data_IF_144297924217
#
_entry.id   IF_144297924217
#
_cell.length_a   1.000
_cell.length_b   1.000
_cell.length_c   1.000
_cell.angle_alpha   90.00
_cell.angle_beta   90.00
_cell.angle_gamma   90.00
#
_symmetry.space_group_name_H-M   'P 1'
#
loop_
_entity.id
_entity.type
_entity.pdbx_description
1 polymer ?
#
# COMPACT_ATOMS: atom_id res chain seq x y z
N UNK A 1 -22.22 3.46 35.24
CA UNK A 1 -20.95 3.41 34.81
C UNK A 1 -20.89 2.00 33.63
N UNK A 2 -21.75 1.25 33.46
CA UNK A 2 -21.68 0.12 32.39
C UNK A 2 -21.66 1.36 30.93
N UNK A 3 -22.48 2.42 30.75
CA UNK A 3 -22.85 2.95 29.55
C UNK A 3 -21.64 3.51 28.96
N UNK A 4 -20.46 4.06 30.50
CA UNK A 4 -19.17 4.73 29.83
C UNK A 4 -18.02 3.60 29.60
N UNK A 5 -18.36 2.67 29.83
CA UNK A 5 -17.06 1.51 29.49
C UNK A 5 -17.59 1.55 28.09
N UNK A 6 -18.55 1.11 27.81
CA UNK A 6 -19.04 0.82 26.31
C UNK A 6 -19.21 1.65 25.03
N UNK A 7 -19.32 3.20 25.64
CA UNK A 7 -18.95 4.24 24.76
C UNK A 7 -17.21 4.47 24.48
N UNK A 8 -16.97 4.11 25.57
CA UNK A 8 -15.42 4.77 25.94
C UNK A 8 -14.73 2.94 24.31
N UNK A 9 -14.99 1.90 24.29
CA UNK A 9 -15.01 0.34 23.91
C UNK A 9 -15.18 0.90 22.53
N UNK A 10 -16.41 1.39 22.12
CA UNK A 10 -16.65 1.30 20.95
C UNK A 10 -16.20 2.71 20.21
N UNK A 11 -15.81 3.50 20.77
CA UNK A 11 -15.14 5.31 20.43
C UNK A 11 -13.19 4.59 20.34
N UNK A 12 -12.98 3.79 21.13
CA UNK A 12 -11.72 3.19 20.78
C UNK A 12 -11.67 2.19 19.76
N UNK A 13 -12.81 0.74 19.63
CA UNK A 13 -13.05 0.04 17.82
C UNK A 13 -13.43 0.98 17.00
N UNK A 14 -14.25 2.51 16.98
CA UNK A 14 -14.35 3.51 16.03
C UNK A 14 -13.30 3.82 15.28
N UNK A 15 -12.31 4.06 16.29
CA UNK A 15 -10.41 4.58 15.91
C UNK A 15 -9.87 3.82 15.12
N UNK A 16 -10.40 2.70 15.39
CA UNK A 16 -9.53 1.36 14.31
C UNK A 16 -10.20 1.83 13.13
N UNK A 17 -9.26 2.54 11.98
CA UNK A 17 -10.32 2.74 10.45
C UNK A 17 -10.55 2.04 9.73
N UNK A 18 -11.91 2.04 9.56
CA UNK A 18 -12.36 0.94 8.37
C UNK A 18 -11.23 1.05 7.34
N UNK A 19 -10.58 0.09 7.72
CA UNK A 19 -9.59 -0.26 6.64
C UNK A 19 -9.97 -0.74 5.30
N UNK A 20 -9.31 0.89 4.11
CA UNK A 20 -9.29 1.08 2.88
C UNK A 20 -9.50 -0.41 2.51
N UNK A 21 -10.12 -0.31 1.65
CA UNK A 21 -10.77 -1.83 0.50
C UNK A 21 -8.51 -1.84 -0.08
N UNK A 22 -8.24 -3.38 -0.06
CA UNK A 22 -6.87 -3.64 -0.20
C UNK A 22 -6.86 -3.31 -1.56
N UNK A 23 -5.87 -2.72 -2.36
CA UNK A 23 -5.21 -2.41 -3.68
C UNK A 23 -3.75 -3.14 -3.83
N UNK A 24 -3.64 -3.15 -5.30
CA UNK A 24 -2.87 -3.84 -5.46
C UNK A 24 -1.21 -2.93 -6.21
N UNK A 25 -0.74 -2.26 -5.20
CA UNK A 25 0.79 -1.60 -5.76
C UNK A 25 1.59 -2.40 -6.66
N UNK A 26 1.30 -1.90 -7.88
CA UNK A 26 2.94 -2.51 -8.93
C UNK A 26 3.69 -1.82 -8.95
N UNK A 27 5.19 -2.03 -8.88
CA UNK A 27 6.32 -1.18 -9.11
C UNK A 27 7.62 -2.05 -9.32
N UNK A 28 8.15 -1.69 -10.71
CA UNK A 28 9.34 -2.06 -11.22
C UNK A 28 10.32 -0.51 -11.45
N UNK A 29 11.46 -1.36 -11.50
CA UNK A 29 12.49 -0.31 -11.11
C UNK A 29 14.24 -0.97 -11.29
N UNK A 30 14.95 -0.98 -11.29
CA UNK A 30 16.08 -0.68 -11.82
C UNK A 30 16.95 -2.06 -11.32
N UNK A 31 16.83 -2.05 -10.28
CA UNK A 31 17.35 -3.65 -9.31
C UNK A 31 17.15 -3.54 -7.89
N UNK A 32 17.14 -4.44 -6.89
CA UNK A 32 16.93 -4.83 -5.84
C UNK A 32 17.39 -3.86 -4.66
N UNK A 33 17.95 -2.59 -5.21
CA UNK A 33 17.96 -1.67 -4.09
C UNK A 33 17.80 -0.34 -4.25
N UNK A 34 16.53 -0.68 -5.38
CA UNK A 34 15.06 0.34 -5.17
C UNK A 34 14.00 0.09 -3.75
N UNK A 35 14.07 -1.41 -3.58
CA UNK A 35 13.25 -1.71 -3.23
C UNK A 35 13.07 -1.09 -0.98
N UNK A 36 14.62 -1.13 -0.79
CA UNK A 36 14.44 -0.46 0.76
C UNK A 36 13.85 1.52 0.65
N UNK A 37 14.31 1.65 -0.18
CA UNK A 37 14.09 2.87 -0.14
C UNK A 37 11.95 3.02 -0.61
N UNK A 38 11.62 2.27 -1.15
CA UNK A 38 10.42 1.95 -1.98
C UNK A 38 9.77 1.70 -0.27
N UNK A 39 10.48 0.77 0.52
CA UNK A 39 9.37 0.48 1.68
C UNK A 39 9.59 1.77 2.73
N UNK A 40 10.66 2.59 2.63
CA UNK A 40 10.96 3.16 3.54
C UNK A 40 9.61 4.81 3.57
N UNK A 41 9.43 4.77 2.40
CA UNK A 41 8.91 5.43 1.91
C UNK A 41 7.20 5.44 1.70
N UNK A 42 6.66 4.33 1.54
CA UNK A 42 5.47 3.47 2.54
C UNK A 42 5.09 3.64 3.63
N UNK A 43 6.71 3.35 4.68
CA UNK A 43 6.62 3.35 6.06
C UNK A 43 6.06 4.99 6.59
N UNK A 44 6.65 5.90 5.80
CA UNK A 44 6.80 7.13 6.51
C UNK A 44 5.25 8.03 5.83
N UNK A 45 4.68 7.24 4.73
CA UNK A 45 3.57 7.41 4.31
C UNK A 45 2.11 6.59 5.38
N UNK A 46 2.92 5.92 6.47
CA UNK A 46 1.78 5.20 7.51
C UNK A 46 1.16 4.06 6.44
N UNK A 47 1.63 3.37 5.29
CA UNK A 47 1.14 3.04 4.28
C UNK A 47 1.45 1.40 5.16
N UNK A 48 0.22 0.38 5.34
CA UNK A 48 0.77 -1.09 5.65
C UNK A 48 0.26 -1.76 4.54
N UNK A 49 1.44 -2.37 4.36
CA UNK A 49 1.51 -3.25 3.16
C UNK A 49 2.19 -4.70 2.85
N UNK A 50 1.58 -5.08 1.87
CA UNK A 50 2.47 -6.83 2.18
C UNK A 50 2.18 -7.31 0.65
N UNK A 51 3.82 -7.72 0.73
CA UNK A 51 4.62 -8.49 -0.87
C UNK A 51 3.44 -9.11 -0.98
N UNK A 52 2.73 -9.62 -2.11
CA UNK A 52 2.06 -10.72 -2.93
C UNK A 52 3.14 -11.19 -4.02
N UNK A 53 4.31 -10.29 -4.80
CA UNK A 53 5.25 -11.09 -5.79
C UNK A 53 5.93 -9.99 -5.06
N UNK A 54 7.57 -10.80 -5.81
CA UNK A 54 8.73 -10.58 -5.99
C UNK A 54 9.12 -11.22 -7.47
N UNK A 55 9.42 -10.51 -8.09
CA UNK A 55 10.25 -10.91 -9.38
C UNK A 55 11.75 -10.18 -10.08
N UNK A 56 12.75 -10.94 -9.80
CA UNK A 56 13.94 -10.37 -10.43
C UNK A 56 14.33 -10.66 -11.38
N UNK A 57 14.53 -10.31 -12.00
CA UNK A 57 14.63 -10.31 -13.62
C UNK A 57 15.98 -9.72 -13.80
N UNK A 58 17.00 -9.94 -15.17
CA UNK A 58 18.11 -9.38 -15.33
C UNK A 58 18.02 -7.54 -15.65
N UNK A 59 18.81 -6.83 -14.66
CA UNK A 59 18.45 -5.54 -15.05
C UNK A 59 17.36 -5.12 -14.17
N UNK A 60 16.52 -5.34 -13.46
CA UNK A 60 15.15 -4.96 -12.71
C UNK A 60 14.06 -6.23 -12.40
N UNK A 61 13.73 -5.22 -11.39
CA UNK A 61 12.69 -5.96 -10.21
C UNK A 61 11.52 -5.11 -10.15
N UNK A 62 10.80 -6.02 -10.08
CA UNK A 62 9.23 -6.34 -10.39
C UNK A 62 8.00 -6.65 -8.57
N UNK A 63 8.20 -5.83 -7.90
CA UNK A 63 7.51 -5.73 -6.93
C UNK A 63 5.68 -5.66 -7.08
N UNK A 64 5.05 -6.77 -6.25
CA UNK A 64 3.68 -6.34 -5.90
C UNK A 64 3.48 -6.10 -4.59
N UNK A 65 2.92 -4.96 -4.39
CA UNK A 65 2.12 -5.37 -2.59
C UNK A 65 0.78 -5.19 -2.65
N UNK A 66 0.51 -5.69 -1.56
CA UNK A 66 -1.24 -5.35 -1.18
C UNK A 66 -1.24 -4.18 -0.10
N UNK A 67 -1.78 -3.28 -0.30
CA UNK A 67 -1.26 -1.65 -0.01
C UNK A 67 -2.96 -1.34 0.80
N UNK A 68 -3.00 -0.36 1.58
CA UNK A 68 -4.37 0.28 2.24
C UNK A 68 -3.96 1.79 2.20
N UNK A 69 -4.55 2.43 1.75
CA UNK A 69 -4.22 3.68 1.02
C UNK A 69 -5.64 4.50 0.74
N UNK A 70 -6.33 5.97 1.11
CA UNK A 70 -6.70 6.53 0.80
C UNK A 70 -6.53 7.52 -0.21
N UNK A 71 -5.36 8.08 -0.70
CA UNK A 71 -4.34 9.14 -1.42
C UNK A 71 -3.53 8.10 -2.42
N UNK A 72 -3.99 7.13 -3.03
CA UNK A 72 -3.47 6.25 -4.23
C UNK A 72 -2.89 7.30 -5.31
N UNK A 73 -3.58 8.74 -6.07
CA UNK A 73 -2.82 8.86 -6.36
C UNK A 73 -1.71 10.12 -6.07
N UNK A 74 -1.43 10.72 -5.04
CA UNK A 74 -0.38 11.29 -4.09
C UNK A 74 0.73 9.90 -4.20
N UNK A 75 0.37 8.88 -3.77
CA UNK A 75 1.47 7.84 -3.62
C UNK A 75 2.07 7.62 -4.33
N UNK A 76 1.20 7.12 -5.85
CA UNK A 76 1.73 6.76 -7.33
C UNK A 76 2.30 8.25 -7.74
N UNK A 77 2.14 9.59 -7.70
CA UNK A 77 3.53 10.98 -7.83
C UNK A 77 4.51 11.07 -7.51
N UNK A 78 4.56 10.30 -5.83
CA UNK A 78 5.48 10.29 -5.06
C UNK A 78 6.88 9.40 -5.22
N UNK A 79 6.03 7.89 -5.44
CA UNK A 79 7.11 6.66 -5.58
C UNK A 79 7.47 6.57 -7.41
N UNK A 80 6.64 7.18 -8.00
CA UNK A 80 7.51 7.63 -9.85
C UNK A 80 8.19 8.92 -9.54
N UNK A 81 8.43 9.24 -8.56
CA UNK A 81 9.66 10.72 -8.44
C UNK A 81 10.99 9.66 -8.46
N UNK A 82 10.77 8.88 -7.88
CA UNK A 82 12.23 8.07 -7.50
C UNK A 82 12.80 7.72 -8.85
N UNK A 83 14.19 7.84 -8.57
CA UNK A 83 15.05 7.83 -9.80
C UNK A 83 14.99 6.53 -10.25
N UNK A 84 15.02 5.55 -9.61
CA UNK A 84 15.67 4.07 -9.75
C UNK A 84 13.95 3.58 -9.66
N UNK A 85 13.02 3.83 -10.28
CA UNK A 85 11.55 3.31 -10.74
C UNK A 85 11.31 3.55 -12.09
N UNK A 86 11.05 2.80 -13.00
CA UNK A 86 10.64 2.94 -14.43
C UNK A 86 8.68 2.97 -14.39
N UNK A 87 8.10 2.07 -13.81
CA UNK A 87 6.89 2.44 -13.45
C UNK A 87 6.57 1.70 -12.48
N UNK A 88 5.58 1.92 -12.08
CA UNK A 88 4.40 2.63 -11.13
C UNK A 88 3.18 3.01 -11.29
N UNK A 89 1.79 1.27 -10.56
CA UNK A 89 0.63 1.54 -10.99
C UNK A 89 -0.28 1.41 -9.67
N UNK A 90 -1.22 1.77 -9.28
CA UNK A 90 -2.25 0.91 -8.31
C UNK A 90 -3.13 0.47 -9.23
N UNK A 91 -3.68 -0.90 -8.99
CA UNK A 91 -4.77 -1.65 -9.04
C UNK A 91 -5.57 -1.27 -8.25
N UNK A 92 -6.81 -1.21 -8.78
CA UNK A 92 -8.23 -1.56 -7.33
C UNK A 92 -8.20 -2.83 -7.62
N UNK A 93 -8.60 -3.23 -6.81
CA UNK A 93 -9.25 -4.85 -6.30
C UNK A 93 -11.12 -4.80 -6.46
N UNK A 94 -11.16 -4.22 -7.63
CA UNK A 94 -12.64 -4.32 -8.35
C UNK A 94 -12.75 -6.00 -9.12
N UNK A 95 -12.19 -6.53 -8.29
CA UNK A 95 -13.15 -8.40 -8.55
C UNK A 95 -14.60 -7.61 -8.37
N UNK A 96 -15.14 -7.30 -9.98
CA UNK A 96 -16.71 -7.51 -9.56
C UNK A 96 -17.19 -8.90 -9.72
N UNK A 97 -17.78 -9.11 -8.88
CA UNK A 97 -18.33 -10.42 -8.64
C UNK A 97 -19.37 -10.49 -9.74
N UNK A 98 -18.57 -10.45 -10.95
CA UNK A 98 -19.76 -11.29 -11.89
C UNK A 98 -20.85 -12.68 -11.86
N UNK A 99 -22.30 -12.06 -11.01
CA UNK A 99 -23.19 -12.83 -10.72
C UNK A 99 -23.47 -13.56 -12.14
#
# INVERSE_FOLDING_TARGET
>A
MTAVIVTIALFTLDQLELKEAPRLLVVNGENQEFEPELNELLDENGIYYTIKSRNLNKGSLDVIYEIQTDDGEGLVREIGSLNSIFNVSILDHDGSLRY
#
